data_IF_595247241298
#
_entry.id   IF_595247241298
#
_cell.length_a   1.000
_cell.length_b   1.000
_cell.length_c   1.000
_cell.angle_alpha   90.00
_cell.angle_beta   90.00
_cell.angle_gamma   90.00
#
_symmetry.space_group_name_H-M   'P 1'
#
loop_
_entity.id
_entity.type
_entity.pdbx_description
1 polymer ?
#
# COMPACT_ATOMS: atom_id res chain seq x y z
N UNK A 1 20.03 -51.93 -2.17
CA UNK A 1 21.09 -51.19 -2.76
C UNK A 1 20.81 -50.13 -1.77
N UNK A 2 21.61 -50.17 -1.25
CA UNK A 2 21.59 -48.89 -0.54
C UNK A 2 22.16 -47.40 -1.46
N UNK A 3 22.00 -46.43 -1.50
CA UNK A 3 21.75 -45.51 -1.74
C UNK A 3 22.82 -44.79 -1.03
N UNK A 4 24.02 -44.36 -1.85
CA UNK A 4 24.91 -43.66 -1.17
C UNK A 4 24.58 -42.11 -0.83
N UNK A 5 24.95 -42.21 0.47
CA UNK A 5 24.73 -40.93 1.34
C UNK A 5 24.86 -39.21 0.62
N UNK A 6 25.76 -39.74 -0.13
CA UNK A 6 25.57 -38.04 -1.08
C UNK A 6 24.52 -37.86 -2.08
N UNK A 7 24.21 -38.81 -2.64
CA UNK A 7 22.83 -39.21 -3.63
C UNK A 7 21.07 -38.83 -3.08
N UNK A 8 21.27 -39.43 -1.65
CA UNK A 8 20.08 -39.17 -0.82
C UNK A 8 19.68 -37.28 -0.52
N UNK A 9 20.52 -36.83 -0.68
CA UNK A 9 20.68 -35.48 0.11
C UNK A 9 20.74 -34.72 -1.48
N UNK A 10 21.23 -35.19 -2.28
CA UNK A 10 21.11 -33.90 -3.39
C UNK A 10 20.04 -33.93 -4.05
N UNK A 11 19.02 -35.51 -4.03
CA UNK A 11 17.66 -35.86 -4.39
C UNK A 11 16.75 -34.86 -3.76
N UNK A 12 16.68 -34.75 -2.30
CA UNK A 12 16.20 -33.98 -1.14
C UNK A 12 15.97 -32.35 -1.51
N UNK A 13 17.27 -31.77 -1.71
CA UNK A 13 17.59 -30.39 -2.01
C UNK A 13 16.86 -30.03 -3.50
N UNK A 14 17.24 -30.91 -4.54
CA UNK A 14 15.84 -31.13 -6.05
C UNK A 14 14.90 -30.83 -5.36
N UNK A 15 14.02 -31.68 -4.70
CA UNK A 15 12.33 -31.72 -4.44
C UNK A 15 12.27 -30.75 -3.57
N UNK A 16 13.08 -30.33 -2.55
CA UNK A 16 12.46 -28.98 -1.69
C UNK A 16 12.90 -27.95 -2.77
N UNK A 17 13.52 -27.88 -3.46
CA UNK A 17 13.55 -26.62 -4.28
C UNK A 17 12.35 -26.73 -5.10
N UNK A 18 12.22 -27.54 -6.04
CA UNK A 18 10.68 -27.72 -6.97
C UNK A 18 9.30 -28.05 -5.94
N UNK A 19 9.38 -28.13 -4.72
CA UNK A 19 8.65 -27.92 -3.99
C UNK A 19 8.29 -26.29 -3.17
N UNK A 20 9.03 -25.69 -3.32
CA UNK A 20 9.08 -24.12 -3.14
C UNK A 20 8.59 -23.63 -4.11
N UNK A 21 9.40 -24.11 -5.14
CA UNK A 21 8.83 -23.01 -6.60
C UNK A 21 7.27 -23.22 -7.52
N UNK A 22 6.45 -24.36 -7.07
CA UNK A 22 5.00 -24.36 -6.92
C UNK A 22 4.54 -23.21 -6.38
N UNK A 23 3.75 -22.78 -7.56
CA UNK A 23 3.06 -21.63 -8.27
C UNK A 23 1.52 -21.27 -7.29
N UNK A 24 1.38 -20.67 -6.56
CA UNK A 24 0.03 -20.30 -5.58
C UNK A 24 -0.86 -20.56 -6.29
N UNK A 25 -1.28 -20.27 -7.68
CA UNK A 25 -2.10 -19.51 -8.68
C UNK A 25 -2.91 -20.29 -9.23
N UNK A 26 -2.69 -22.17 -8.99
CA UNK A 26 -3.59 -22.88 -9.40
C UNK A 26 -4.19 -23.55 -8.73
N UNK A 27 -5.97 -23.30 -8.64
CA UNK A 27 -6.59 -24.12 -7.89
C UNK A 27 -6.63 -25.28 -7.73
N UNK A 28 -6.46 -25.87 -6.73
CA UNK A 28 -6.47 -27.32 -6.37
C UNK A 28 -7.77 -27.74 -6.43
N UNK A 29 -8.58 -28.66 -7.25
CA UNK A 29 -9.27 -29.15 -7.12
C UNK A 29 -9.00 -31.01 -6.63
N UNK A 30 -9.50 -30.76 -5.24
CA UNK A 30 -9.20 -32.24 -4.88
C UNK A 30 -10.65 -32.66 -4.57
N UNK A 31 -10.83 -34.04 -5.69
CA UNK A 31 -11.92 -34.68 -6.00
C UNK A 31 -13.14 -34.10 -5.59
N UNK A 32 -13.35 -32.96 -6.79
CA UNK A 32 -14.63 -32.24 -7.10
C UNK A 32 -15.47 -32.04 -5.35
N UNK A 33 -14.89 -31.99 -4.42
CA UNK A 33 -15.81 -31.84 -3.67
C UNK A 33 -15.26 -30.24 -2.30
N UNK A 34 -14.29 -30.06 -2.63
CA UNK A 34 -13.71 -28.86 -1.97
C UNK A 34 -12.78 -28.15 -3.30
N UNK A 35 -12.88 -26.95 -3.86
CA UNK A 35 -12.33 -25.69 -4.19
C UNK A 35 -11.35 -25.25 -2.95
N UNK A 36 -10.25 -25.14 -3.10
CA UNK A 36 -9.56 -24.14 -1.89
C UNK A 36 -8.97 -23.37 -2.90
N UNK A 37 -9.84 -21.83 -2.89
CA UNK A 37 -9.00 -20.79 -3.03
C UNK A 37 -8.22 -20.10 -2.97
N UNK A 38 -7.07 -20.45 -2.50
CA UNK A 38 -5.69 -19.82 -1.70
C UNK A 38 -5.80 -18.32 -1.94
N UNK A 39 -6.81 -17.53 -2.60
CA UNK A 39 -6.85 -15.99 -2.40
C UNK A 39 -7.94 -15.33 -1.49
N UNK A 40 -9.20 -16.39 -1.81
CA UNK A 40 -10.10 -16.30 -0.88
C UNK A 40 -9.72 -15.99 0.62
N UNK A 41 -9.15 -16.91 1.50
CA UNK A 41 -8.60 -16.58 2.68
C UNK A 41 -7.72 -16.82 3.45
N UNK A 42 -7.00 -15.92 4.01
CA UNK A 42 -5.39 -16.13 5.32
C UNK A 42 -4.93 -17.42 5.66
N UNK A 43 -5.98 -17.55 6.37
CA UNK A 43 -5.73 -19.33 7.02
C UNK A 43 -5.16 -20.70 6.18
N UNK A 44 -6.22 -20.46 4.59
CA UNK A 44 -5.67 -21.49 3.42
C UNK A 44 -4.47 -21.18 3.09
N UNK A 45 -2.95 -20.22 3.07
CA UNK A 45 -2.16 -19.97 2.73
C UNK A 45 -1.09 -20.80 3.61
N UNK A 46 -1.53 -19.93 5.32
CA UNK A 46 -0.65 -20.65 6.15
C UNK A 46 -0.99 -22.72 6.53
N UNK A 47 -2.16 -22.95 5.83
CA UNK A 47 -2.18 -24.30 6.06
C UNK A 47 -1.56 -25.36 4.77
N UNK A 48 -1.45 -24.29 3.33
CA UNK A 48 -0.56 -24.76 2.62
C UNK A 48 0.55 -24.72 2.74
N UNK A 49 0.94 -24.02 3.16
CA UNK A 49 2.89 -23.67 3.78
C UNK A 49 2.93 -24.54 5.07
N UNK A 50 2.08 -24.97 6.18
CA UNK A 50 2.23 -26.06 6.56
C UNK A 50 2.44 -27.48 6.42
N UNK A 51 1.44 -27.47 5.02
CA UNK A 51 1.91 -29.03 4.43
C UNK A 51 2.95 -28.86 3.25
N UNK A 52 3.51 -27.98 2.92
CA UNK A 52 4.80 -28.04 1.83
C UNK A 52 5.81 -27.98 3.18
N UNK A 53 6.34 -27.85 4.32
CA UNK A 53 6.85 -27.64 5.30
C UNK A 53 7.01 -29.28 5.83
N UNK A 54 5.63 -29.61 6.10
CA UNK A 54 5.44 -30.99 6.69
C UNK A 54 6.17 -32.16 5.50
N UNK A 55 5.49 -31.55 4.14
CA UNK A 55 5.83 -32.76 3.04
C UNK A 55 7.38 -33.00 3.00
N UNK A 56 8.31 -32.03 3.46
CA UNK A 56 10.10 -31.65 2.91
C UNK A 56 10.17 -32.40 4.22
N UNK A 57 9.51 -32.49 5.42
CA UNK A 57 10.47 -33.06 6.27
C UNK A 57 9.87 -34.76 6.19
N UNK A 58 8.49 -35.29 6.02
CA UNK A 58 8.47 -36.35 5.62
C UNK A 58 9.16 -37.30 4.72
N UNK A 59 9.63 -36.36 3.37
CA UNK A 59 10.72 -36.95 2.29
C UNK A 59 11.78 -37.11 3.06
N UNK A 60 12.21 -36.53 3.76
CA UNK A 60 13.52 -35.68 4.65
C UNK A 60 13.79 -37.41 5.35
N UNK A 61 12.79 -37.72 6.74
CA UNK A 61 12.19 -38.69 7.37
C UNK A 61 12.25 -39.66 6.19
N UNK A 62 11.78 -40.13 5.67
CA UNK A 62 12.03 -41.55 4.45
C UNK A 62 13.49 -41.46 3.69
N UNK A 63 14.24 -40.62 3.67
CA UNK A 63 15.62 -40.49 3.03
C UNK A 63 16.46 -40.71 4.32
N UNK A 64 16.13 -40.77 5.90
CA UNK A 64 16.85 -41.09 6.94
C UNK A 64 17.66 -39.95 7.08
N UNK A 65 17.10 -39.08 6.44
CA UNK A 65 18.34 -37.17 6.57
C UNK A 65 17.83 -36.60 7.45
N UNK A 66 16.41 -36.95 7.97
CA UNK A 66 15.64 -36.17 8.81
C UNK A 66 16.67 -35.62 9.98
N UNK A 67 17.54 -36.67 11.05
CA UNK A 67 18.48 -36.04 11.99
C UNK A 67 19.73 -35.40 11.34
N UNK A 68 19.82 -35.65 10.04
CA UNK A 68 21.45 -35.07 9.35
C UNK A 68 21.26 -33.53 9.27
N UNK A 69 22.36 -33.12 9.58
CA UNK A 69 22.58 -31.75 9.31
C UNK A 69 22.54 -30.79 7.99
N UNK A 70 22.51 -31.86 7.28
CA UNK A 70 22.18 -32.10 5.19
C UNK A 70 20.56 -31.21 5.09
N UNK A 71 20.02 -31.93 5.85
CA UNK A 71 18.26 -31.01 6.13
C UNK A 71 18.01 -30.10 6.02
N UNK A 72 19.03 -29.28 7.07
CA UNK A 72 18.75 -28.03 6.58
C UNK A 72 19.23 -27.16 5.72
N UNK A 73 20.28 -27.28 4.03
CA UNK A 73 20.27 -27.47 3.29
C UNK A 73 18.83 -27.54 2.14
N UNK A 74 18.35 -28.46 2.72
CA UNK A 74 17.18 -28.75 2.25
C UNK A 74 15.62 -27.76 2.60
N UNK A 75 15.86 -26.99 3.41
CA UNK A 75 14.89 -26.15 3.57
C UNK A 75 15.49 -24.64 3.80
N UNK A 76 16.92 -24.60 3.40
CA UNK A 76 17.42 -23.46 2.70
C UNK A 76 17.16 -23.66 0.90
N UNK A 77 16.81 -24.57 0.31
CA UNK A 77 16.65 -24.97 -0.70
C UNK A 77 15.19 -24.82 -0.94
N UNK A 78 14.48 -25.31 0.08
CA UNK A 78 12.64 -24.74 0.00
C UNK A 78 12.16 -23.11 0.20
N UNK A 79 13.14 -22.01 0.85
CA UNK A 79 13.04 -21.03 0.78
C UNK A 79 13.76 -20.62 -0.72
N UNK A 80 14.79 -20.66 -1.41
CA UNK A 80 15.01 -20.28 -2.15
C UNK A 80 13.91 -20.76 -3.79
N UNK A 81 13.58 -21.74 -3.46
CA UNK A 81 12.28 -21.76 -4.48
C UNK A 81 11.10 -21.22 -4.44
N UNK A 82 10.67 -21.32 -3.45
CA UNK A 82 9.96 -20.25 -2.27
C UNK A 82 9.82 -18.79 -3.07
N UNK A 83 11.41 -18.09 -2.83
CA UNK A 83 11.66 -16.52 -3.44
C UNK A 83 11.61 -16.75 -4.89
N UNK A 84 12.31 -17.60 -5.60
CA UNK A 84 12.07 -17.17 -6.75
C UNK A 84 10.83 -17.31 -6.95
N UNK A 85 9.92 -18.22 -7.26
CA UNK A 85 8.47 -18.00 -7.37
C UNK A 85 7.83 -16.96 -7.00
N UNK A 86 7.68 -17.20 -5.80
CA UNK A 86 6.61 -16.30 -5.22
C UNK A 86 6.74 -14.47 -5.02
N UNK A 87 8.50 -14.66 -4.67
CA UNK A 87 9.12 -13.13 -4.08
C UNK A 87 9.04 -12.85 -2.54
N UNK A 88 8.83 -14.35 -1.96
CA UNK A 88 8.22 -14.18 -0.52
C UNK A 88 9.13 -15.81 0.36
N UNK A 89 9.59 -15.77 0.84
CA UNK A 89 10.20 -16.77 2.00
C UNK A 89 8.79 -17.11 2.87
N UNK A 90 8.89 -18.70 2.63
CA UNK A 90 7.90 -19.92 3.07
C UNK A 90 8.49 -20.27 4.62
N UNK A 91 8.48 -18.81 5.24
CA UNK A 91 9.00 -18.91 6.60
C UNK A 91 8.02 -19.99 7.51
N UNK A 92 6.75 -19.68 7.07
CA UNK A 92 5.66 -20.91 7.88
C UNK A 92 6.48 -22.42 7.78
N UNK A 93 6.77 -22.53 6.60
CA UNK A 93 7.03 -24.11 5.86
C UNK A 93 8.40 -24.16 6.71
N UNK A 94 9.01 -23.54 7.10
CA UNK A 94 10.60 -23.63 7.40
C UNK A 94 10.13 -23.84 8.56
N UNK A 95 9.42 -22.86 9.58
CA UNK A 95 9.35 -23.22 11.02
C UNK A 95 8.23 -24.88 11.30
N UNK A 96 7.71 -25.03 10.20
CA UNK A 96 7.37 -26.49 10.61
C UNK A 96 7.71 -27.80 10.42
N UNK A 97 8.83 -27.52 9.36
CA UNK A 97 9.37 -28.74 8.87
C UNK A 97 10.82 -28.49 9.88
N UNK A 98 10.93 -27.47 10.50
CA UNK A 98 12.28 -27.24 11.53
C UNK A 98 11.58 -27.87 13.20
N UNK A 99 10.39 -27.75 12.89
CA UNK A 99 9.51 -28.24 14.24
C UNK A 99 9.80 -29.70 14.32
N UNK A 100 9.47 -30.10 13.33
CA UNK A 100 9.06 -31.49 13.26
C UNK A 100 10.49 -32.37 13.71
N UNK A 101 11.83 -31.84 12.76
CA UNK A 101 13.19 -32.12 12.93
C UNK A 101 13.28 -32.09 14.46
N UNK A 102 13.39 -31.05 15.18
CA UNK A 102 13.80 -31.01 16.74
C UNK A 102 13.19 -29.71 17.50
N UNK A 103 11.83 -31.06 17.96
CA UNK A 103 10.69 -29.98 18.59
C UNK A 103 11.46 -29.13 20.26
N UNK A 104 12.31 -29.65 20.61
CA UNK A 104 13.11 -28.65 21.37
C UNK A 104 13.02 -27.48 21.31
N UNK A 105 14.03 -27.62 20.66
CA UNK A 105 14.91 -26.25 19.83
C UNK A 105 14.26 -25.38 19.08
N UNK A 106 13.28 -26.34 18.74
CA UNK A 106 12.23 -25.07 17.75
C UNK A 106 11.31 -24.42 18.71
N UNK A 107 10.69 -25.41 19.73
CA UNK A 107 10.02 -24.16 20.74
C UNK A 107 10.81 -23.66 21.50
N UNK A 108 11.77 -23.43 22.69
CA UNK A 108 12.75 -22.58 23.34
C UNK A 108 12.75 -21.52 21.90
N UNK A 109 13.38 -21.46 20.71
CA UNK A 109 13.18 -20.92 19.62
C UNK A 109 12.26 -19.43 20.05
N UNK A 110 11.00 -20.28 19.48
CA UNK A 110 9.80 -19.49 19.15
C UNK A 110 9.20 -19.02 20.22
N UNK A 111 9.71 -19.68 21.88
CA UNK A 111 9.26 -18.91 22.79
C UNK A 111 10.21 -17.35 22.82
N UNK A 112 11.60 -17.67 22.24
CA UNK A 112 12.81 -16.53 22.44
C UNK A 112 12.26 -15.19 21.35
N UNK A 113 11.53 -15.54 19.87
CA UNK A 113 10.73 -15.22 19.12
C UNK A 113 9.79 -14.05 19.49
N UNK A 114 9.03 -15.13 20.07
CA UNK A 114 7.46 -14.38 20.48
C UNK A 114 8.19 -13.10 21.59
N UNK A 115 9.25 -13.54 23.01
CA UNK A 115 9.93 -12.59 23.68
C UNK A 115 10.49 -10.87 23.10
N UNK A 116 11.09 -11.45 21.84
CA UNK A 116 11.75 -10.34 20.88
C UNK A 116 10.96 -9.96 20.48
N UNK A 117 9.63 -10.30 20.00
CA UNK A 117 8.72 -8.87 19.19
C UNK A 117 8.26 -7.80 20.31
N UNK A 118 7.82 -9.13 21.51
CA UNK A 118 6.72 -8.37 22.50
C UNK A 118 8.21 -6.98 23.36
N UNK A 119 9.72 -7.23 23.49
CA UNK A 119 10.72 -6.42 23.59
C UNK A 119 11.01 -5.45 22.88
N UNK A 120 10.94 -5.74 21.98
CA UNK A 120 11.60 -4.90 20.55
C UNK A 120 10.41 -3.90 19.59
N UNK A 121 9.53 -3.15 20.05
CA UNK A 121 8.59 -2.31 19.50
C UNK A 121 8.60 -2.29 18.24
N UNK A 122 10.10 -2.22 17.43
CA UNK A 122 10.69 -2.01 16.07
C UNK A 122 10.44 -3.42 15.50
N UNK A 123 9.37 -3.06 14.29
CA UNK A 123 8.76 -4.81 13.96
C UNK A 123 10.36 -4.80 13.01
N UNK A 124 11.16 -4.39 12.30
CA UNK A 124 12.42 -4.77 11.31
C UNK A 124 13.64 -5.53 12.24
N UNK A 125 13.67 -5.13 13.39
CA UNK A 125 14.37 -5.69 14.23
C UNK A 125 13.53 -6.99 15.63
N UNK A 126 12.78 -6.94 15.66
CA UNK A 126 12.11 -7.60 16.51
C UNK A 126 11.81 -9.22 15.38
N UNK A 127 11.76 -8.66 14.33
CA UNK A 127 11.82 -10.12 13.40
C UNK A 127 12.75 -10.99 12.83
N UNK A 128 14.11 -9.45 12.47
CA UNK A 128 15.74 -10.56 12.84
C UNK A 128 15.97 -10.67 13.91
N UNK A 129 15.93 -10.22 15.19
CA UNK A 129 16.09 -11.24 16.92
C UNK A 129 15.26 -12.31 16.61
N UNK A 130 14.28 -12.20 15.89
CA UNK A 130 13.27 -13.86 16.36
C UNK A 130 13.94 -15.11 15.37
N UNK A 131 14.54 -14.19 14.20
CA UNK A 131 14.83 -15.52 13.44
C UNK A 131 16.59 -15.62 14.02
N UNK A 132 17.38 -14.59 14.54
CA UNK A 132 18.71 -14.50 15.49
C UNK A 132 18.32 -16.09 16.38
N UNK A 133 17.39 -16.18 17.26
CA UNK A 133 16.92 -16.61 17.80
C UNK A 133 17.08 -18.19 17.53
N UNK A 134 17.31 -18.73 16.55
CA UNK A 134 17.32 -20.22 15.62
C UNK A 134 18.68 -20.65 15.86
N UNK A 135 19.31 -20.15 15.13
CA UNK A 135 21.18 -20.31 15.37
C UNK A 135 21.82 -20.31 16.50
N UNK A 136 21.13 -19.19 17.48
CA UNK A 136 21.56 -19.25 18.67
C UNK A 136 21.37 -20.39 19.88
N UNK A 137 19.84 -20.85 19.70
CA UNK A 137 19.33 -21.95 20.31
C UNK A 137 19.98 -23.13 19.97
N UNK A 138 20.16 -23.63 18.69
CA UNK A 138 20.91 -24.63 17.98
C UNK A 138 22.16 -24.81 18.40
N UNK A 139 22.98 -23.66 18.49
CA UNK A 139 24.27 -23.68 19.25
C UNK A 139 24.20 -24.11 20.65
N UNK A 140 23.34 -23.67 21.41
CA UNK A 140 23.67 -23.84 22.64
C UNK A 140 23.01 -25.31 22.64
N UNK A 141 22.51 -25.85 22.14
CA UNK A 141 21.76 -27.19 22.36
C UNK A 141 22.95 -28.26 21.38
N UNK A 142 23.19 -27.79 20.33
CA UNK A 142 23.77 -28.95 19.49
C UNK A 142 25.45 -28.24 19.18
N UNK A 143 26.12 -27.98 20.20
CA UNK A 143 27.46 -27.29 20.41
C UNK A 143 28.54 -27.93 19.73
N UNK A 144 28.28 -29.77 19.67
CA UNK A 144 29.01 -30.31 19.42
C UNK A 144 29.16 -30.57 17.63
N UNK A 145 27.56 -30.44 17.26
CA UNK A 145 27.59 -30.67 15.96
C UNK A 145 27.92 -29.32 14.89
N UNK A 146 28.93 -28.95 15.14
CA UNK A 146 29.52 -27.67 13.88
C UNK A 146 29.08 -27.02 12.64
N UNK A 147 28.84 -28.57 11.88
CA UNK A 147 27.92 -28.09 10.39
C UNK A 147 26.53 -28.13 10.78
N UNK A 148 25.60 -28.42 11.68
CA UNK A 148 24.39 -28.01 11.94
C UNK A 148 24.13 -26.63 12.47
N UNK A 149 24.60 -25.88 13.33
CA UNK A 149 25.33 -24.86 13.72
C UNK A 149 25.60 -23.69 12.19
N UNK A 150 26.85 -24.47 11.44
CA UNK A 150 27.19 -23.40 10.31
C UNK A 150 25.90 -23.25 9.29
N UNK A 151 25.08 -24.43 9.15
CA UNK A 151 24.44 -24.15 8.16
C UNK A 151 22.88 -23.64 9.24
N UNK A 152 22.58 -23.43 9.94
CA UNK A 152 21.64 -22.94 10.38
C UNK A 152 21.84 -21.33 10.64
N UNK A 153 22.70 -21.11 11.09
CA UNK A 153 23.66 -19.46 10.61
C UNK A 153 23.53 -19.18 9.29
N UNK A 154 23.70 -20.15 8.23
CA UNK A 154 23.17 -19.66 6.89
C UNK A 154 21.74 -19.51 6.65
N UNK A 155 21.08 -20.22 6.66
CA UNK A 155 19.43 -20.12 6.89
C UNK A 155 18.95 -19.24 7.22
N UNK A 156 19.51 -18.74 8.72
CA UNK A 156 19.15 -17.28 8.86
C UNK A 156 19.57 -16.27 8.48
N UNK A 157 20.67 -16.10 7.98
CA UNK A 157 21.09 -14.99 7.28
C UNK A 157 20.43 -15.07 6.26
N UNK A 158 20.57 -16.32 5.33
CA UNK A 158 19.38 -15.78 4.02
C UNK A 158 18.22 -15.65 4.34
N UNK A 159 17.47 -16.23 5.31
CA UNK A 159 15.96 -15.52 5.85
C UNK A 159 15.70 -14.37 5.84
N UNK A 160 17.01 -13.39 6.91
CA UNK A 160 16.89 -11.77 7.09
C UNK A 160 17.11 -11.30 5.79
N UNK A 161 18.16 -11.94 4.91
CA UNK A 161 18.07 -10.58 4.08
C UNK A 161 17.42 -10.85 2.90
N UNK A 162 16.44 -11.85 3.01
CA UNK A 162 15.28 -11.95 1.69
C UNK A 162 13.62 -11.33 2.66
N UNK A 163 13.76 -11.16 3.64
CA UNK A 163 12.53 -10.64 4.20
C UNK A 163 12.91 -9.15 4.56
N UNK A 164 14.23 -8.82 4.46
CA UNK A 164 14.38 -6.81 4.97
C UNK A 164 14.11 -6.39 3.04
N UNK A 165 13.42 -6.09 2.53
CA UNK A 165 12.79 -5.28 1.24
C UNK A 165 14.40 -4.58 0.88
N UNK A 166 14.61 -4.92 -0.24
CA UNK A 166 15.57 -4.29 -0.61
C UNK A 166 15.69 -2.72 -1.32
N UNK A 167 14.82 -1.68 -0.72
CA UNK A 167 14.33 -0.77 -1.48
C UNK A 167 15.44 0.48 -0.18
N UNK A 168 16.26 1.12 -0.10
CA UNK A 168 16.91 1.79 0.43
C UNK A 168 16.61 3.45 0.01
N UNK A 169 15.93 3.54 -0.90
CA UNK A 169 15.07 4.60 -0.90
C UNK A 169 13.87 5.42 -0.19
N UNK A 170 13.37 4.10 0.46
CA UNK A 170 11.56 4.16 0.91
C UNK A 170 12.37 3.88 2.81
N UNK A 171 13.70 3.83 3.47
CA UNK A 171 13.93 3.54 4.62
C UNK A 171 14.21 5.02 5.63
N UNK A 172 14.49 6.03 4.58
CA UNK A 172 14.41 7.25 5.09
C UNK A 172 12.96 7.58 5.66
N UNK A 173 12.14 7.70 4.81
CA UNK A 173 10.67 7.43 5.48
C UNK A 173 10.49 7.27 6.34
N UNK A 174 10.42 5.83 6.59
CA UNK A 174 10.00 4.81 7.63
C UNK A 174 10.63 5.07 9.11
N UNK A 175 11.85 5.67 9.36
CA UNK A 175 12.35 5.96 10.36
C UNK A 175 12.74 7.33 11.46
N UNK A 176 11.53 7.94 11.06
CA UNK A 176 11.89 9.88 11.52
C UNK A 176 11.07 9.25 12.81
N UNK A 177 11.03 10.05 13.69
CA UNK A 177 10.15 10.18 14.85
C UNK A 177 9.18 11.09 14.87
N UNK A 178 9.70 12.27 14.06
CA UNK A 178 8.58 13.10 13.53
C UNK A 178 7.51 12.60 13.04
N UNK A 179 6.65 11.90 13.48
CA UNK A 179 5.44 11.13 13.44
C UNK A 179 4.28 12.07 13.15
N UNK A 180 4.20 12.50 12.29
CA UNK A 180 3.03 13.78 12.56
C UNK A 180 2.09 13.81 11.19
N UNK A 181 0.63 13.99 11.23
CA UNK A 181 0.18 14.64 10.44
C UNK A 181 0.42 15.84 9.41
N UNK A 182 0.39 15.91 8.70
CA UNK A 182 1.10 17.09 8.07
C UNK A 182 -0.42 17.83 7.25
N UNK A 183 -0.17 19.03 8.02
CA UNK A 183 -1.17 19.81 7.25
C UNK A 183 -0.71 20.21 5.75
N UNK A 184 -1.18 20.90 4.63
CA UNK A 184 -1.10 20.80 2.92
C UNK A 184 0.25 22.01 3.35
N UNK A 185 0.03 23.10 4.30
CA UNK A 185 1.00 24.11 4.10
C UNK A 185 1.96 24.08 4.67
N UNK A 186 2.20 23.12 5.28
CA UNK A 186 3.77 22.45 6.10
C UNK A 186 4.39 21.76 5.12
N UNK A 187 3.84 20.85 4.07
CA UNK A 187 4.51 19.83 3.09
C UNK A 187 4.88 20.50 1.70
N UNK A 188 4.70 22.47 1.98
CA UNK A 188 5.16 23.07 0.93
C UNK A 188 6.84 22.77 0.95
N UNK A 189 7.68 22.70 -0.39
CA UNK A 189 9.33 22.32 -0.45
C UNK A 189 9.79 21.16 -0.21
N UNK A 190 8.79 20.17 0.78
CA UNK A 190 8.83 19.01 1.52
C UNK A 190 9.21 17.56 0.31
N UNK A 191 10.58 16.97 0.11
CA UNK A 191 10.72 15.64 -0.58
C UNK A 191 10.01 14.74 0.01
N UNK A 192 8.52 14.59 0.59
CA UNK A 192 8.10 13.50 1.51
C UNK A 192 7.71 12.26 0.41
N UNK A 193 7.80 11.27 0.37
CA UNK A 193 6.81 10.47 -0.46
C UNK A 193 5.46 10.55 -0.09
N UNK A 194 4.67 11.73 -0.82
CA UNK A 194 3.16 12.09 -0.59
C UNK A 194 2.44 11.76 -1.59
N UNK A 195 2.91 11.16 -2.47
CA UNK A 195 2.37 10.91 -3.92
C UNK A 195 1.97 11.76 -5.09
N UNK A 196 1.89 11.59 -5.98
CA UNK A 196 1.24 12.72 -7.27
C UNK A 196 0.10 13.59 -6.71
N UNK A 197 -1.10 12.82 -6.02
CA UNK A 197 -2.24 13.83 -5.64
C UNK A 197 -1.86 14.49 -4.58
N UNK A 198 -1.45 14.56 -3.76
CA UNK A 198 -0.95 15.45 -2.36
C UNK A 198 -0.21 16.29 -3.09
N UNK A 199 1.02 16.29 -3.99
CA UNK A 199 1.77 16.80 -4.37
C UNK A 199 0.99 18.14 -5.34
N UNK A 200 0.19 17.76 -6.23
CA UNK A 200 -0.62 18.30 -6.75
C UNK A 200 -1.35 19.42 -5.84
N UNK A 201 -2.33 19.03 -4.93
CA UNK A 201 -2.93 19.54 -3.94
C UNK A 201 -2.18 20.46 -3.29
N UNK A 202 -0.82 20.50 -2.85
CA UNK A 202 0.10 21.26 -2.35
C UNK A 202 0.26 22.57 -2.88
N UNK A 203 1.00 22.18 -4.36
CA UNK A 203 0.87 23.00 -5.83
C UNK A 203 -0.23 23.90 -5.67
N UNK A 204 -1.45 23.78 -5.92
CA UNK A 204 -2.74 24.48 -6.05
C UNK A 204 -2.89 25.08 -5.02
N UNK A 205 -2.66 24.60 -3.77
CA UNK A 205 -3.14 25.28 -2.16
C UNK A 205 -1.60 26.46 -2.40
N UNK A 206 -0.55 26.70 -2.92
CA UNK A 206 0.12 27.59 -2.89
C UNK A 206 0.11 28.66 -3.85
N UNK A 207 -0.77 28.13 -5.14
CA UNK A 207 -0.38 29.00 -6.38
C UNK A 207 -1.89 30.11 -6.50
N UNK A 208 -3.20 29.31 -5.87
CA UNK A 208 -4.49 29.58 -5.31
C UNK A 208 -5.15 30.21 -4.36
N UNK A 209 -4.36 29.55 -3.22
CA UNK A 209 -4.84 29.98 -1.91
C UNK A 209 -6.46 29.36 -1.56
N UNK A 210 -7.10 29.04 -2.68
CA UNK A 210 -8.35 28.52 -2.54
C UNK A 210 -8.98 27.17 -2.51
N UNK A 211 -7.84 26.41 -2.06
CA UNK A 211 -7.98 24.82 -1.31
C UNK A 211 -8.79 24.54 -0.11
N UNK A 212 -9.58 23.61 0.45
CA UNK A 212 -9.87 23.49 1.58
C UNK A 212 -8.96 22.84 2.84
N UNK A 213 -9.14 22.89 3.85
CA UNK A 213 -8.04 22.70 4.75
C UNK A 213 -7.72 21.03 4.05
N UNK A 214 -6.70 20.45 4.60
CA UNK A 214 -6.45 19.25 4.11
C UNK A 214 -5.26 18.75 5.19
N UNK A 215 -5.38 17.05 5.39
CA UNK A 215 -4.26 16.74 6.54
C UNK A 215 -3.64 15.86 5.10
N UNK A 216 -2.52 15.48 5.49
CA UNK A 216 -1.98 14.05 4.21
C UNK A 216 -0.95 13.36 5.49
N UNK A 217 -1.01 12.07 5.77
CA UNK A 217 -1.00 10.93 6.19
C UNK A 217 0.13 10.19 5.17
N UNK A 218 1.41 10.72 5.74
CA UNK A 218 2.25 9.85 4.59
C UNK A 218 2.29 8.04 4.50
N UNK A 219 2.96 7.64 3.69
CA UNK A 219 2.96 5.96 3.77
C UNK A 219 3.87 5.34 5.10
N UNK A 220 3.14 4.38 5.56
CA UNK A 220 3.65 4.14 6.79
C UNK A 220 3.06 4.29 8.35
N UNK A 221 2.97 5.48 8.13
CA UNK A 221 2.32 6.04 9.14
C UNK A 221 1.07 5.90 10.09
N UNK A 222 0.85 6.04 11.47
CA UNK A 222 -0.15 5.36 11.98
C UNK A 222 -1.37 6.28 11.55
N UNK A 223 -2.53 5.58 11.41
CA UNK A 223 -4.07 6.17 10.93
C UNK A 223 -4.90 6.95 12.28
N UNK A 224 -4.25 5.95 13.25
CA UNK A 224 -5.12 6.50 14.47
C UNK A 224 -4.99 8.10 14.99
N UNK A 225 -3.39 8.63 14.42
CA UNK A 225 -3.14 10.07 14.12
C UNK A 225 -4.24 11.12 13.72
N UNK A 226 -4.63 10.51 12.47
CA UNK A 226 -5.38 11.32 11.65
C UNK A 226 -7.53 11.38 12.32
N UNK A 227 -7.34 10.10 12.81
CA UNK A 227 -8.86 10.06 13.44
C UNK A 227 -8.61 10.68 15.10
N UNK A 228 -7.27 11.13 15.68
CA UNK A 228 -7.30 12.23 16.41
C UNK A 228 -7.47 13.87 16.06
N UNK A 229 -7.09 14.14 15.00
CA UNK A 229 -7.19 15.43 14.61
C UNK A 229 -8.28 15.69 13.78
N UNK A 230 -8.99 14.66 13.34
CA UNK A 230 -10.28 14.62 12.20
C UNK A 230 -12.04 15.01 13.59
N UNK A 231 -12.38 16.17 13.30
CA UNK A 231 -13.68 16.86 13.67
C UNK A 231 -14.48 16.52 12.73
N UNK A 232 -14.52 15.43 12.81
CA UNK A 232 -15.89 15.15 11.35
C UNK A 232 -17.33 15.60 12.13
N UNK A 233 -18.24 16.20 12.04
CA UNK A 233 -19.49 16.37 12.03
C UNK A 233 -20.18 16.40 11.00
N UNK A 234 -21.54 16.10 10.51
CA UNK A 234 -22.51 15.83 9.38
C UNK A 234 -22.25 17.77 8.84
N UNK A 235 -22.21 18.37 9.63
CA UNK A 235 -21.95 19.55 8.97
C UNK A 235 -20.84 20.22 8.19
N UNK A 236 -19.59 19.47 8.79
CA UNK A 236 -18.43 19.85 8.21
C UNK A 236 -17.78 18.07 7.71
N UNK A 237 -18.36 17.89 6.54
CA UNK A 237 -17.97 16.29 6.06
C UNK A 237 -16.58 16.70 5.56
N UNK A 238 -15.98 15.27 5.78
CA UNK A 238 -14.71 15.15 5.27
C UNK A 238 -14.67 14.43 4.02
N UNK A 239 -13.76 14.97 3.25
CA UNK A 239 -13.64 13.98 1.96
C UNK A 239 -11.67 12.86 2.34
N UNK A 240 -12.24 11.47 2.55
CA UNK A 240 -10.80 10.73 2.38
C UNK A 240 -10.27 9.94 1.21
N UNK A 241 -9.16 10.69 0.60
CA UNK A 241 -8.68 10.81 -0.68
C UNK A 241 -7.59 9.65 -0.40
N UNK A 242 -7.61 8.72 -1.56
CA UNK A 242 -6.42 7.74 -1.83
C UNK A 242 -4.76 8.68 -2.99
N UNK A 243 -3.34 8.87 -2.41
CA UNK A 243 -2.83 9.34 -3.13
C UNK A 243 -1.30 8.83 -3.67
N UNK A 244 -1.44 7.57 -4.11
CA UNK A 244 -0.47 6.26 -4.61
C UNK A 244 0.67 7.19 -4.53
N UNK A 245 2.32 6.56 -4.09
CA UNK A 245 3.50 6.96 -4.28
C UNK A 245 4.07 5.87 -5.28
N UNK A 246 4.39 6.62 -6.43
CA UNK A 246 4.90 5.94 -7.59
C UNK A 246 3.97 4.72 -8.60
N UNK A 247 2.46 5.42 -8.84
CA UNK A 247 1.26 4.68 -8.74
C UNK A 247 0.89 5.88 -9.63
N UNK A 248 -0.51 5.24 -10.39
CA UNK A 248 -1.48 6.51 -11.45
C UNK A 248 -2.29 6.57 -10.46
N UNK A 249 -2.40 8.08 -10.96
CA UNK A 249 -3.89 8.73 -10.34
C UNK A 249 -5.35 7.83 -10.70
N UNK A 250 -6.64 7.22 -9.65
CA UNK A 250 -7.29 6.94 -10.04
C UNK A 250 -8.17 8.16 -9.53
N UNK A 251 -9.39 8.58 -10.35
CA UNK A 251 -10.24 9.60 -10.14
C UNK A 251 -11.08 9.49 -9.46
N UNK A 252 -11.19 7.86 -9.15
CA UNK A 252 -12.74 7.39 -8.42
C UNK A 252 -12.36 7.21 -7.06
N UNK A 253 -11.20 7.39 -6.40
CA UNK A 253 -10.74 7.03 -5.07
C UNK A 253 -11.08 8.65 -3.84
N UNK A 254 -12.42 8.78 -4.21
CA UNK A 254 -12.98 9.71 -3.21
C UNK A 254 -13.95 9.35 -2.23
N UNK A 255 -14.04 8.97 -1.05
CA UNK A 255 -14.84 8.93 -0.31
C UNK A 255 -15.29 9.80 0.73
N UNK A 256 -16.65 10.24 1.13
CA UNK A 256 -16.85 11.59 2.22
C UNK A 256 -17.38 10.74 3.12
N UNK A 257 -16.99 11.38 4.50
CA UNK A 257 -17.32 10.59 5.33
C UNK A 257 -18.05 11.87 6.19
N UNK A 258 -18.90 11.49 6.53
CA UNK A 258 -20.22 12.48 7.86
C UNK A 258 -19.56 11.85 9.13
N UNK A 259 -19.13 10.99 9.71
CA UNK A 259 -18.83 10.50 10.75
C UNK A 259 -17.42 9.77 11.55
N UNK A 260 -16.91 9.84 12.54
CA UNK A 260 -15.79 9.16 12.93
C UNK A 260 -15.55 7.28 12.49
N UNK A 261 -16.76 6.93 12.60
CA UNK A 261 -16.64 5.59 12.15
C UNK A 261 -16.99 5.48 10.37
N UNK A 262 -17.36 5.81 9.71
CA UNK A 262 -17.05 6.09 8.60
C UNK A 262 -16.18 6.74 8.16
N UNK A 263 -15.48 7.12 8.57
CA UNK A 263 -13.98 7.96 8.83
C UNK A 263 -13.07 6.79 8.80
N UNK A 264 -13.07 5.93 9.55
CA UNK A 264 -12.37 4.91 10.23
C UNK A 264 -12.51 3.70 9.12
N UNK A 265 -13.41 3.29 8.60
CA UNK A 265 -13.38 2.49 7.39
C UNK A 265 -13.02 2.94 6.39
N UNK A 266 -13.26 4.42 5.99
CA UNK A 266 -12.88 4.52 4.77
C UNK A 266 -11.01 4.53 4.49
N UNK A 267 -10.60 5.17 5.80
CA UNK A 267 -9.49 4.77 5.75
C UNK A 267 -8.65 4.06 5.81
N UNK A 268 -9.06 2.65 6.43
CA UNK A 268 -9.06 1.40 6.40
C UNK A 268 -8.97 0.42 4.90
N UNK A 269 -10.39 0.69 4.15
CA UNK A 269 -10.47 0.54 2.85
C UNK A 269 -9.19 0.79 2.09
N UNK A 270 -9.07 2.01 1.86
CA UNK A 270 -7.64 2.60 1.46
C UNK A 270 -6.41 2.01 1.56
N UNK A 271 -6.42 1.72 2.82
CA UNK A 271 -4.81 0.66 3.40
C UNK A 271 -5.01 -0.53 2.81
N UNK A 272 -6.48 -0.94 3.00
CA UNK A 272 -6.11 -2.56 2.98
C UNK A 272 -6.03 -3.05 1.19
N UNK A 273 -6.54 -2.26 0.27
CA UNK A 273 -6.56 -2.12 -1.45
C UNK A 273 -5.29 -1.96 -1.33
N UNK A 274 -4.17 -0.95 -0.84
CA UNK A 274 -2.81 -1.23 -1.55
C UNK A 274 -2.30 -1.76 -0.74
N UNK A 275 -1.90 -2.42 0.47
CA UNK A 275 -1.42 -3.43 1.33
C UNK A 275 -1.47 -5.01 -0.01
N UNK A 276 -2.52 -4.96 -0.89
CA UNK A 276 -2.80 -6.26 -1.89
C UNK A 276 -1.43 -5.60 -2.94
N UNK A 277 -0.87 -4.17 -3.29
CA UNK A 277 0.07 -4.24 -4.03
C UNK A 277 1.48 -4.58 -4.18
N UNK A 278 2.12 -4.37 -5.25
CA UNK A 278 3.54 -4.72 -4.88
C UNK A 278 4.79 -4.47 -4.11
N UNK A 279 5.51 -4.73 -3.18
CA UNK A 279 6.76 -4.35 -2.33
C UNK A 279 7.22 -3.02 -2.82
N UNK A 280 7.11 -2.07 -2.31
CA UNK A 280 7.74 -0.52 -2.83
C UNK A 280 6.40 0.54 -3.13
N UNK A 281 5.51 -0.43 -3.22
CA UNK A 281 4.10 0.77 -3.35
C UNK A 281 3.77 1.05 -2.29
N UNK A 282 3.58 2.57 -1.59
CA UNK A 282 3.18 2.90 -0.68
C UNK A 282 1.42 4.31 -1.27
N UNK A 283 0.71 4.54 0.31
CA UNK A 283 -0.13 5.32 -0.51
C UNK A 283 -0.19 6.25 0.91
N UNK A 284 0.03 7.22 0.58
CA UNK A 284 -0.38 8.66 1.02
C UNK A 284 -1.86 8.82 0.96
N UNK A 285 -2.75 9.18 2.53
CA UNK A 285 -3.89 9.46 2.21
C UNK A 285 -4.06 11.20 2.92
N UNK A 286 -5.52 11.41 1.77
CA UNK A 286 -5.33 12.81 2.12
C UNK A 286 -6.88 12.45 2.87
N UNK A 287 -6.90 13.73 4.41
CA UNK A 287 -7.90 14.08 4.66
C UNK A 287 -8.47 15.84 4.01
N UNK A 288 -9.20 15.95 3.28
CA UNK A 288 -9.69 17.09 2.94
C UNK A 288 -10.76 17.57 3.69
N UNK A 289 -11.10 18.84 4.07
CA UNK A 289 -12.66 19.51 4.55
C UNK A 289 -13.34 19.68 3.51
N UNK A 290 -14.56 18.78 2.98
CA UNK A 290 -15.40 18.84 1.67
C UNK A 290 -16.41 20.20 2.04
N UNK A 291 -16.38 20.98 1.14
CA UNK A 291 -17.23 22.40 1.41
C UNK A 291 -18.72 21.11 1.22
N UNK A 292 -19.61 22.17 1.64
CA UNK A 292 -21.45 21.78 1.44
C UNK A 292 -21.39 22.81 0.29
N UNK A 293 -21.23 21.98 -1.08
CA UNK A 293 -21.30 22.67 -2.30
C UNK A 293 -22.67 22.81 -3.09
N UNK A 294 -23.10 23.92 -3.19
CA UNK A 294 -24.08 24.19 -3.96
C UNK A 294 -23.92 24.27 -5.41
N UNK A 295 -22.87 24.34 -6.13
CA UNK A 295 -22.38 24.12 -7.33
C UNK A 295 -21.65 23.14 -7.75
N UNK A 296 -21.05 22.29 -8.19
CA UNK A 296 -19.65 21.22 -8.32
C UNK A 296 -19.60 21.50 -9.64
N UNK A 297 -17.91 21.29 -10.07
CA UNK A 297 -17.55 21.10 -11.49
C UNK A 297 -16.27 20.52 -11.69
N UNK A 298 -16.10 20.33 -13.25
CA UNK A 298 -14.71 20.52 -13.54
C UNK A 298 -14.62 22.03 -14.55
N UNK A 299 -12.92 22.30 -14.10
CA UNK A 299 -12.94 23.11 -14.99
C UNK A 299 -11.58 22.53 -16.37
N UNK A 300 -11.49 23.07 -17.44
CA UNK A 300 -9.66 22.41 -17.84
C UNK A 300 -9.55 24.04 -18.11
N UNK A 301 -8.32 24.07 -18.00
CA UNK A 301 -7.89 25.28 -18.14
C UNK A 301 -6.60 25.50 -19.21
N UNK A 302 -6.06 26.33 -19.90
CA UNK A 302 -5.67 26.16 -20.68
C UNK A 302 -4.86 27.74 -20.97
N UNK A 303 -3.70 27.83 -21.56
CA UNK A 303 -3.16 29.05 -21.80
C UNK A 303 -3.97 30.48 -22.24
N UNK A 304 -5.22 30.57 -23.43
CA UNK A 304 -5.70 31.01 -23.66
C UNK A 304 -7.44 31.15 -23.09
N UNK A 305 -7.92 29.39 -22.78
CA UNK A 305 -8.92 29.22 -23.16
C UNK A 305 -9.46 28.87 -21.47
N UNK A 306 -10.73 28.47 -20.92
CA UNK A 306 -11.01 28.15 -19.69
C UNK A 306 -12.51 27.70 -20.09
N UNK A 307 -12.79 25.92 -20.31
CA UNK A 307 -13.74 25.81 -20.39
C UNK A 307 -14.82 25.09 -18.40
N UNK A 308 -15.33 25.34 -18.30
CA UNK A 308 -16.27 25.33 -17.36
C UNK A 308 -17.18 24.54 -17.46
N UNK A 309 -17.18 23.36 -16.60
CA UNK A 309 -18.44 22.38 -16.41
C UNK A 309 -18.70 22.57 -15.00
N UNK A 310 -20.03 22.83 -14.91
CA UNK A 310 -21.29 22.46 -13.84
C UNK A 310 -22.20 21.76 -13.61
N UNK A 311 -22.70 21.34 -12.74
CA UNK A 311 -23.77 20.84 -11.85
C UNK A 311 -24.52 21.42 -10.48
N UNK A 312 -26.05 22.05 -10.51
CA UNK A 312 -26.21 22.33 -9.09
C UNK A 312 -25.83 20.50 -7.95
N UNK A 313 -25.72 21.14 -6.96
CA UNK A 313 -25.29 19.55 -5.96
C UNK A 313 -23.64 19.49 -5.11
N UNK A 314 -23.86 18.62 -4.81
CA UNK A 314 -22.16 18.36 -4.30
C UNK A 314 -21.11 17.77 -5.30
N UNK A 315 -20.45 17.56 -4.55
CA UNK A 315 -19.22 16.61 -4.97
C UNK A 315 -19.57 15.58 -5.42
N UNK A 316 -20.57 14.60 -5.16
CA UNK A 316 -21.11 13.40 -5.19
C UNK A 316 -21.68 13.25 -6.39
N UNK A 317 -22.50 14.10 -6.58
CA UNK A 317 -23.44 14.18 -7.91
C UNK A 317 -22.40 14.50 -8.96
N UNK A 318 -21.21 15.05 -8.54
CA UNK A 318 -20.08 15.24 -10.17
C UNK A 318 -19.61 13.52 -10.39
N UNK A 319 -19.45 13.05 -9.69
CA UNK A 319 -19.53 11.96 -10.33
C UNK A 319 -20.38 10.91 -10.45
N UNK A 320 -21.55 10.81 -9.96
CA UNK A 320 -22.46 9.83 -9.93
C UNK A 320 -23.61 10.23 -11.19
N UNK A 321 -23.76 11.87 -11.62
CA UNK A 321 -25.01 12.26 -12.17
C UNK A 321 -24.30 11.87 -13.97
N UNK A 322 -25.92 11.28 -14.46
CA UNK A 322 -26.23 11.35 -16.32
C UNK A 322 -26.90 12.58 -16.51
N UNK A 323 -26.91 13.86 -15.47
CA UNK A 323 -27.27 15.20 -16.42
C UNK A 323 -26.49 15.73 -16.77
N UNK A 324 -26.88 16.79 -17.85
CA UNK A 324 -26.24 17.38 -18.63
C UNK A 324 -25.54 18.81 -17.88
N UNK A 325 -24.32 18.75 -18.15
CA UNK A 325 -23.72 19.81 -17.81
C UNK A 325 -23.71 20.98 -18.15
N UNK A 326 -23.64 22.03 -17.26
CA UNK A 326 -23.66 23.39 -18.28
C UNK A 326 -22.20 23.57 -18.60
N UNK A 327 -21.74 24.02 -19.89
CA UNK A 327 -20.71 24.35 -20.48
C UNK A 327 -20.09 25.99 -20.81
N UNK A 328 -19.46 26.56 -19.64
CA UNK A 328 -19.21 27.98 -20.20
C UNK A 328 -17.92 28.00 -20.65
N UNK A 329 -17.72 28.31 -21.58
CA UNK A 329 -16.32 28.97 -22.25
C UNK A 329 -15.94 30.65 -21.87
N UNK A 330 -14.68 30.88 -21.40
CA UNK A 330 -14.01 32.12 -20.87
C UNK A 330 -12.75 32.03 -22.06
N UNK A 331 -13.25 33.12 -22.81
CA UNK A 331 -12.51 33.60 -23.51
C UNK A 331 -11.62 35.35 -23.81
N UNK A 332 -11.07 35.87 -24.02
CA UNK A 332 -10.84 37.14 -24.58
C UNK A 332 -11.68 37.80 -23.45
N UNK A 333 -11.33 37.21 -22.26
CA UNK A 333 -12.33 37.95 -20.87
C UNK A 333 -14.28 37.94 -21.18
N UNK A 334 -14.69 37.10 -22.17
CA UNK A 334 -15.94 37.18 -22.22
C UNK A 334 -16.40 35.71 -22.10
N UNK A 335 -17.04 35.53 -21.47
CA UNK A 335 -18.17 34.69 -20.68
C UNK A 335 -18.85 33.56 -22.05
N UNK A 336 -19.14 32.86 -22.73
CA UNK A 336 -19.89 32.11 -23.78
C UNK A 336 -20.43 30.95 -23.26
N UNK A 337 -21.84 30.88 -23.31
CA UNK A 337 -22.58 29.42 -22.44
C UNK A 337 -22.24 28.69 -24.00
N UNK A 338 -21.92 27.41 -24.10
CA UNK A 338 -21.86 26.58 -24.99
C UNK A 338 -23.06 25.92 -25.90
N UNK A 339 -23.27 25.62 -26.55
CA UNK A 339 -24.59 24.69 -27.21
C UNK A 339 -25.17 23.56 -26.34
N UNK A 340 -26.14 23.38 -25.96
CA UNK A 340 -26.93 22.44 -25.53
C UNK A 340 -26.64 22.31 -24.24
N UNK A 341 -25.94 23.78 -23.70
CA UNK A 341 -26.41 23.99 -21.69
C UNK A 341 -27.34 25.09 -21.55
N UNK A 342 -28.25 24.31 -20.14
CA UNK A 342 -28.98 24.79 -19.60
C UNK A 342 -29.09 26.46 -19.42
N UNK A 343 -27.66 26.86 -18.70
CA UNK A 343 -27.30 28.19 -18.22
C UNK A 343 -27.44 28.26 -16.39
N UNK A 344 -27.67 26.98 -15.70
CA UNK A 344 -28.60 27.39 -14.30
C UNK A 344 -26.78 27.58 -13.39
N UNK A 345 -25.64 27.87 -14.07
CA UNK A 345 -24.89 28.33 -13.21
C UNK A 345 -25.15 29.92 -12.92
N UNK A 346 -25.09 30.25 -11.85
CA UNK A 346 -25.48 31.91 -11.59
C UNK A 346 -23.61 32.38 -12.37
N UNK A 347 -23.91 33.87 -12.94
CA UNK A 347 -22.80 34.34 -12.87
C UNK A 347 -21.95 34.88 -11.93
N UNK A 348 -22.10 34.88 -11.08
CA UNK A 348 -21.41 34.53 -9.68
C UNK A 348 -20.44 33.94 -9.30
N UNK A 349 -21.12 32.64 -9.65
CA UNK A 349 -19.89 31.54 -9.30
C UNK A 349 -19.07 31.62 -10.26
N UNK A 350 -19.47 32.15 -11.73
CA UNK A 350 -18.35 31.99 -12.49
C UNK A 350 -17.40 32.66 -12.39
N UNK A 351 -17.75 33.89 -11.73
CA UNK A 351 -16.91 35.31 -11.43
C UNK A 351 -16.24 34.68 -10.14
N UNK A 352 -16.63 33.79 -9.05
CA UNK A 352 -15.82 33.77 -7.98
C UNK A 352 -14.57 32.38 -8.74
N UNK A 353 -15.27 31.61 -9.72
CA UNK A 353 -14.10 30.51 -9.58
C UNK A 353 -12.85 31.27 -11.01
N UNK A 354 -13.50 31.75 -11.50
CA UNK A 354 -12.56 32.47 -12.45
C UNK A 354 -11.56 33.69 -11.33
N UNK A 355 -11.90 34.42 -11.08
CA UNK A 355 -10.83 34.80 -9.78
C UNK A 355 -9.87 34.12 -8.77
N UNK A 356 -9.79 33.05 -8.50
CA UNK A 356 -8.99 31.52 -8.41
C UNK A 356 -8.59 31.23 -9.79
N UNK A 357 -9.10 30.86 -10.50
CA UNK A 357 -8.09 30.21 -11.66
C UNK A 357 -7.41 31.08 -12.64
N UNK A 358 -7.39 32.65 -12.51
CA UNK A 358 -6.72 33.76 -12.84
C UNK A 358 -4.71 33.72 -12.52
N UNK A 359 -5.11 32.99 -11.43
CA UNK A 359 -3.08 32.64 -10.70
C UNK A 359 -2.58 31.62 -11.92
N UNK A 360 -3.28 30.70 -11.97
CA UNK A 360 -2.96 29.67 -12.00
C UNK A 360 -3.01 29.75 -13.35
N UNK A 361 -4.01 30.16 -14.41
CA UNK A 361 -3.93 30.50 -15.98
C UNK A 361 -2.99 31.21 -16.19
N UNK A 362 -2.45 32.46 -15.93
CA UNK A 362 -0.66 33.19 -16.00
C UNK A 362 0.10 32.42 -15.79
N UNK A 363 -0.01 31.00 -15.14
CA UNK A 363 1.12 30.49 -14.68
C UNK A 363 1.23 29.21 -15.82
N UNK A 364 0.25 29.38 -16.78
CA UNK A 364 0.92 27.65 -17.84
C UNK A 364 1.40 28.53 -18.82
N UNK A 365 2.05 27.03 -19.07
CA UNK A 365 2.97 27.10 -20.57
C UNK A 365 2.09 27.23 -21.33
N UNK A 366 2.24 27.64 -22.73
CA UNK A 366 1.13 27.42 -23.82
C UNK A 366 0.50 26.39 -24.21
N UNK A 367 1.83 25.15 -24.33
CA UNK A 367 1.14 23.27 -24.60
C UNK A 367 0.88 22.96 -23.14
N UNK A 368 0.32 23.36 -22.25
CA UNK A 368 0.28 22.39 -20.82
C UNK A 368 -1.44 23.43 -20.40
N UNK A 369 -2.40 21.93 -20.38
CA UNK A 369 -3.49 21.80 -20.00
C UNK A 369 -3.69 21.39 -18.87
N UNK A 370 -4.41 21.97 -17.49
CA UNK A 370 -4.64 21.64 -16.53
C UNK A 370 -6.26 21.48 -16.24
N UNK A 371 -6.66 19.82 -15.98
CA UNK A 371 -8.14 19.45 -15.23
C UNK A 371 -8.28 19.67 -13.55
N UNK A 372 -9.28 20.72 -13.58
CA UNK A 372 -9.41 20.95 -12.22
C UNK A 372 -10.87 20.70 -11.50
N UNK A 373 -10.88 19.78 -10.62
CA UNK A 373 -12.31 19.90 -9.65
C UNK A 373 -12.68 21.29 -8.74
N UNK A 374 -13.77 21.47 -9.31
CA UNK A 374 -14.06 22.77 -8.21
C UNK A 374 -15.47 22.85 -7.23
N UNK A 375 -15.59 23.28 -6.31
CA UNK A 375 -16.89 23.82 -6.00
C UNK A 375 -17.26 24.83 -5.12
N UNK A 376 -18.70 25.27 -5.19
CA UNK A 376 -18.98 26.30 -4.40
C UNK A 376 -19.85 26.15 -3.48
N UNK A 377 -20.17 26.97 -2.24
CA UNK A 377 -20.77 27.13 -1.23
C UNK A 377 -21.86 27.74 -1.48
N UNK A 378 -21.57 28.86 -2.35
CA UNK A 378 -22.39 30.24 -2.29
C UNK A 378 -21.42 31.20 -1.78
N UNK A 379 -20.99 31.50 -0.62
CA UNK A 379 -19.74 32.20 -0.38
C UNK A 379 -18.46 32.36 -1.30
N UNK A 380 -17.91 31.31 -1.62
CA UNK A 380 -16.44 30.99 -1.99
C UNK A 380 -16.66 30.10 -2.98
N UNK A 381 -15.53 30.07 -4.22
CA UNK A 381 -15.19 28.78 -4.88
C UNK A 381 -13.98 28.05 -4.24
N UNK A 382 -14.00 27.03 -3.90
CA UNK A 382 -12.81 26.40 -4.00
C UNK A 382 -12.38 25.45 -5.06
N UNK A 383 -11.04 24.76 -5.34
CA UNK A 383 -10.08 24.23 -5.94
C UNK A 383 -10.26 22.95 -4.90
N UNK A 384 -10.58 21.74 -5.40
CA UNK A 384 -10.56 20.75 -4.79
C UNK A 384 -9.35 19.85 -5.00
N UNK A 385 -9.21 19.27 -6.08
CA UNK A 385 -7.89 18.68 -6.76
C UNK A 385 -7.43 19.18 -8.67
N UNK A 386 -6.41 19.14 -8.59
CA UNK A 386 -5.99 18.88 -9.70
C UNK A 386 -4.88 17.30 -10.49
N UNK A 387 -5.80 17.64 -11.79
CA UNK A 387 -5.39 16.43 -12.80
C UNK A 387 -4.23 17.29 -14.01
N UNK A 388 -2.78 17.05 -13.94
CA UNK A 388 -2.40 17.55 -14.59
C UNK A 388 -2.57 16.55 -15.75
N UNK A 389 -2.59 17.00 -17.43
CA UNK A 389 -2.62 16.15 -18.29
C UNK A 389 -2.14 16.97 -19.33
N UNK A 390 -0.62 16.13 -19.33
CA UNK A 390 0.45 16.32 -20.10
C UNK A 390 -0.04 16.41 -21.49
N UNK A 391 -0.06 17.03 -22.99
CA UNK A 391 -0.41 16.87 -23.68
C UNK A 391 1.11 16.27 -25.05
N UNK A 392 0.91 15.12 -25.45
CA UNK A 392 2.29 14.90 -25.98
C UNK A 392 1.92 14.87 -27.37
#
# INVERSE_FOLDING_TARGET
MGISPPFSAVVLVLLALAIGALPRQKPLTLRGVVQLDPQAMPWQQSLLALLRGSLVFAIAAGLDLARSPLYLLALLALSVGGYLSQRQPLLTAIAVAFFWADWPTATIALLLGIVSVIVVQNSRWSWALAIAAFPVVTALMHGQDGVRVALTVLLALWLVMVSTPLSPGLDTAFSRPERGIRDLTSLVGTQAPIGHRAHNLVQLHQQSGATPPAWVLQPGDDPEWLLQVADVTPEEPLAVLSSPVGGSIQAEDCQIVRDLVELRQAIYVVLADYQRQPVGSGVAIILQRSPLARYAGWVMLRSQTVDIWGLPGDRQNLHRSSRPRDHYRWENQTVSLMPNSTGDLPRTVLDRLMARLEPLQRSLSPNEELMLEWADDGEQAWLLQLFVTVCS
#
